data_IF_197616614263
#
_entry.id   IF_197616614263
#
_cell.length_a   1.000
_cell.length_b   1.000
_cell.length_c   1.000
_cell.angle_alpha   90.00
_cell.angle_beta   90.00
_cell.angle_gamma   90.00
#
_symmetry.space_group_name_H-M   'P 1'
#
loop_
_entity.id
_entity.type
_entity.pdbx_description
1 polymer ?
#
# COMPACT_ATOMS: atom_id res chain seq x y z
N UNK A 1 -20.21 -5.34 -59.50
CA UNK A 1 -20.50 -5.21 -57.99
C UNK A 1 -19.48 -5.05 -57.38
N UNK A 2 -19.65 -4.03 -56.27
CA UNK A 2 -18.48 -3.17 -55.39
C UNK A 2 -18.26 -4.42 -54.30
N UNK A 3 -17.33 -4.61 -53.38
CA UNK A 3 -16.72 -4.61 -52.49
C UNK A 3 -16.06 -3.96 -52.12
N UNK A 4 -16.53 -2.64 -51.00
CA UNK A 4 -16.41 -1.55 -50.73
C UNK A 4 -14.65 -1.81 -49.76
N UNK A 5 -13.83 -1.63 -50.09
CA UNK A 5 -13.58 0.18 -49.50
C UNK A 5 -12.66 0.15 -48.08
N UNK A 6 -11.80 0.86 -48.21
CA UNK A 6 -10.90 1.49 -47.31
C UNK A 6 -10.51 1.32 -46.05
N UNK A 7 -9.51 1.29 -45.27
CA UNK A 7 -8.28 2.64 -45.66
C UNK A 7 -6.97 2.12 -44.57
N UNK A 8 -5.66 3.18 -45.10
CA UNK A 8 -5.27 3.46 -44.22
C UNK A 8 -4.16 2.69 -43.35
N UNK A 9 -2.80 2.62 -43.62
CA UNK A 9 -1.37 3.66 -43.70
C UNK A 9 -0.63 3.07 -42.15
N UNK A 10 0.01 2.84 -42.16
CA UNK A 10 1.48 3.01 -42.11
C UNK A 10 1.71 3.02 -40.24
N UNK A 11 2.73 2.69 -40.00
CA UNK A 11 4.31 2.64 -39.81
C UNK A 11 4.97 1.85 -39.18
N UNK A 12 5.88 1.50 -39.84
CA UNK A 12 7.10 0.98 -39.44
C UNK A 12 7.92 0.33 -38.36
N UNK A 13 7.87 -0.90 -38.05
CA UNK A 13 8.45 -1.52 -36.87
C UNK A 13 10.29 -1.32 -37.93
N UNK A 14 11.07 -0.68 -37.78
CA UNK A 14 12.55 -0.70 -38.18
C UNK A 14 13.34 0.12 -37.93
N UNK A 15 14.51 -0.10 -37.00
CA UNK A 15 15.61 0.13 -36.85
C UNK A 15 16.10 0.46 -35.66
N UNK A 16 16.89 -0.19 -35.11
CA UNK A 16 18.48 0.09 -34.82
C UNK A 16 18.56 1.08 -33.10
N UNK A 17 19.55 0.34 -32.21
CA UNK A 17 20.79 0.78 -31.98
C UNK A 17 20.59 1.83 -31.23
N UNK A 18 21.41 2.11 -29.84
CA UNK A 18 22.42 1.47 -29.53
C UNK A 18 23.10 2.32 -27.72
N UNK A 19 23.75 1.78 -27.48
CA UNK A 19 24.89 2.54 -26.17
C UNK A 19 24.17 2.80 -25.03
N UNK A 20 24.36 2.71 -23.70
CA UNK A 20 25.76 2.95 -23.12
C UNK A 20 25.52 4.44 -22.69
N UNK A 21 25.27 4.34 -21.35
CA UNK A 21 25.85 5.17 -20.68
C UNK A 21 25.88 4.61 -18.61
N UNK A 22 27.23 4.63 -18.20
CA UNK A 22 26.83 4.30 -16.34
C UNK A 22 26.61 5.58 -16.10
N UNK A 23 25.37 5.22 -15.05
CA UNK A 23 25.52 6.17 -13.81
C UNK A 23 25.58 5.22 -12.52
N UNK A 24 26.14 5.21 -11.99
CA UNK A 24 26.67 4.35 -10.46
C UNK A 24 26.21 4.89 -9.21
N UNK A 25 24.96 5.07 -9.51
CA UNK A 25 24.52 5.17 -8.01
C UNK A 25 24.41 4.33 -7.80
N UNK A 26 25.31 4.29 -6.61
CA UNK A 26 25.85 3.47 -5.12
C UNK A 26 24.24 3.26 -4.31
N UNK A 27 23.40 2.22 -4.60
CA UNK A 27 22.63 1.62 -4.11
C UNK A 27 23.56 1.12 -2.84
N UNK A 28 23.46 1.97 -1.90
CA UNK A 28 23.02 1.35 -0.63
C UNK A 28 22.79 0.21 -0.54
N UNK A 29 23.58 -1.13 0.21
CA UNK A 29 22.65 -2.36 0.08
C UNK A 29 22.29 -2.51 1.76
N UNK A 30 21.62 -1.59 1.99
CA UNK A 30 20.89 -1.78 2.78
C UNK A 30 19.65 -3.22 3.09
N UNK A 31 20.42 -4.13 3.18
CA UNK A 31 19.67 -5.60 3.51
C UNK A 31 18.08 -5.04 4.23
N UNK A 32 17.17 -4.74 2.79
CA UNK A 32 15.94 -4.46 3.32
C UNK A 32 15.28 -6.01 4.55
N UNK A 33 15.40 -5.80 6.18
CA UNK A 33 15.11 -6.28 6.80
C UNK A 33 13.40 -6.88 6.52
N UNK A 34 13.05 -8.43 6.51
CA UNK A 34 11.58 -8.85 6.37
C UNK A 34 10.53 -7.85 6.44
N UNK A 35 10.54 -7.10 7.84
CA UNK A 35 9.64 -6.54 8.07
C UNK A 35 9.65 -4.97 7.26
N UNK A 36 10.73 -4.45 6.23
CA UNK A 36 10.77 -3.18 5.50
C UNK A 36 9.34 -3.81 4.21
N UNK A 37 9.45 -5.18 3.57
CA UNK A 37 9.14 -5.76 2.31
C UNK A 37 7.46 -5.86 2.74
N UNK A 38 7.36 -5.95 3.62
CA UNK A 38 5.64 -6.07 3.65
C UNK A 38 5.03 -5.01 3.71
N UNK A 39 5.42 -4.13 4.28
CA UNK A 39 5.61 -2.29 4.68
C UNK A 39 4.93 -1.95 2.85
N UNK A 40 5.76 -2.32 2.11
CA UNK A 40 6.10 -1.34 0.90
C UNK A 40 4.77 -2.14 0.08
N UNK A 41 4.59 -3.27 0.28
CA UNK A 41 3.09 -3.74 -0.76
C UNK A 41 1.85 -3.36 -0.57
N UNK A 42 1.33 -3.38 1.21
CA UNK A 42 0.64 -2.21 2.09
C UNK A 42 0.22 -1.17 0.89
N UNK A 43 1.27 -0.67 1.50
CA UNK A 43 1.56 1.03 0.62
C UNK A 43 0.98 0.65 -0.70
N UNK A 44 1.36 -0.09 -1.65
CA UNK A 44 1.30 -0.29 -2.65
C UNK A 44 -0.05 -0.07 -3.27
N UNK A 45 -0.35 -0.85 -2.10
CA UNK A 45 -2.42 -1.50 -2.77
C UNK A 45 -3.34 -0.14 -2.45
N UNK A 46 -2.85 0.32 -1.31
CA UNK A 46 -4.26 1.25 -0.96
C UNK A 46 -3.29 2.77 -1.26
N UNK A 47 -2.48 2.70 -2.19
CA UNK A 47 -2.07 4.77 -2.73
C UNK A 47 -2.89 5.09 -3.69
N UNK A 48 -3.18 5.90 -3.57
CA UNK A 48 -3.89 6.91 -4.38
C UNK A 48 -3.08 7.24 -5.48
N UNK A 49 -2.25 7.80 -4.98
CA UNK A 49 -0.91 8.25 -5.94
C UNK A 49 0.48 7.30 -5.88
N UNK A 50 1.07 7.37 -7.14
CA UNK A 50 2.53 6.76 -6.27
C UNK A 50 3.39 7.45 -5.63
N UNK A 51 3.44 8.91 -4.75
CA UNK A 51 4.09 9.27 -4.08
C UNK A 51 2.99 9.64 -2.91
N UNK A 52 1.68 9.21 -2.51
CA UNK A 52 0.97 8.88 -1.60
C UNK A 52 1.65 8.47 -0.17
N UNK A 53 1.60 8.80 0.63
CA UNK A 53 2.35 7.90 2.07
C UNK A 53 1.51 8.67 2.80
N UNK A 54 0.95 9.37 2.74
CA UNK A 54 -0.07 10.05 3.65
C UNK A 54 -1.47 10.03 3.39
N UNK A 55 -2.12 9.12 2.62
CA UNK A 55 -3.27 8.86 3.01
C UNK A 55 -4.02 7.80 3.81
N UNK A 56 -4.92 8.48 4.51
CA UNK A 56 -5.93 7.98 5.70
C UNK A 56 -5.65 5.98 5.43
N UNK A 57 -5.91 5.59 4.29
CA UNK A 57 -6.28 4.71 3.25
C UNK A 57 -4.88 3.43 4.16
N UNK A 58 -3.47 4.38 3.61
CA UNK A 58 -2.63 3.68 3.58
C UNK A 58 -2.02 3.31 5.11
N UNK A 59 -2.50 4.83 5.87
CA UNK A 59 -2.31 4.62 7.56
C UNK A 59 -2.93 3.59 8.14
N UNK A 60 -4.09 3.25 8.03
CA UNK A 60 -5.33 1.89 8.29
C UNK A 60 -4.75 0.54 8.06
N UNK A 61 -4.43 0.91 6.57
CA UNK A 61 -3.74 -0.17 6.66
C UNK A 61 -2.53 -1.26 7.20
N UNK A 62 -1.52 0.12 7.66
CA UNK A 62 -0.36 -0.28 8.33
C UNK A 62 -0.52 0.03 9.77
N UNK A 63 -1.35 0.38 10.43
CA UNK A 63 -2.15 0.17 11.91
C UNK A 63 -2.40 -0.98 11.92
N UNK A 64 -3.68 -1.99 11.04
CA UNK A 64 -3.48 -2.73 11.17
C UNK A 64 -3.00 -4.21 10.80
N UNK A 65 -2.09 -4.05 10.24
CA UNK A 65 -0.84 -4.94 10.08
C UNK A 65 0.09 -4.75 11.11
N UNK A 66 -0.08 -3.85 11.87
CA UNK A 66 0.96 -3.38 12.85
C UNK A 66 0.40 -4.30 14.40
N UNK A 67 -0.60 -3.75 13.93
CA UNK A 67 -2.02 -4.60 15.20
C UNK A 67 -1.53 -6.30 15.44
N UNK A 68 -2.00 -6.58 13.92
CA UNK A 68 -1.74 -8.00 14.07
C UNK A 68 -0.38 -8.89 14.15
N UNK A 69 0.52 -8.28 14.02
CA UNK A 69 1.63 -8.43 14.44
C UNK A 69 2.33 -8.25 15.97
N UNK A 70 1.66 -7.29 16.52
CA UNK A 70 1.66 -6.92 17.97
C UNK A 70 1.03 -8.10 18.83
N UNK A 71 -0.02 -8.37 18.21
CA UNK A 71 -1.42 -9.51 18.74
C UNK A 71 -0.37 -10.57 19.16
N UNK A 72 -0.11 -10.83 17.90
CA UNK A 72 0.87 -12.22 17.74
C UNK A 72 1.68 -12.29 18.76
N UNK A 73 2.50 -11.26 19.07
CA UNK A 73 3.41 -10.82 19.96
C UNK A 73 3.27 -11.12 21.57
N UNK A 74 2.30 -10.38 21.67
CA UNK A 74 1.40 -10.57 23.09
C UNK A 74 0.79 -11.79 23.18
N UNK A 75 0.68 -12.54 22.60
CA UNK A 75 0.03 -13.70 23.00
C UNK A 75 0.74 -14.79 23.28
N UNK A 76 2.57 -14.38 23.10
CA UNK A 76 3.86 -15.45 23.75
C UNK A 76 4.16 -14.97 24.98
N UNK A 77 3.96 -12.94 25.07
CA UNK A 77 4.09 -12.59 26.13
C UNK A 77 3.32 -11.80 26.52
N UNK A 78 2.48 -12.33 27.00
CA UNK A 78 1.51 -11.80 27.93
C UNK A 78 1.99 -10.62 29.13
N UNK A 79 2.82 -10.74 29.97
CA UNK A 79 3.28 -9.83 30.61
C UNK A 79 3.84 -8.80 30.10
N UNK A 80 4.21 -8.25 29.14
CA UNK A 80 4.02 -7.42 28.30
C UNK A 80 3.17 -6.27 28.83
N UNK A 81 3.10 -5.10 29.76
CA UNK A 81 2.25 -4.46 29.95
C UNK A 81 2.41 -3.18 29.20
N UNK A 82 3.65 -2.42 28.32
CA UNK A 82 4.01 -1.16 27.77
C UNK A 82 4.05 -1.87 26.11
N UNK A 83 3.79 -2.72 25.67
CA UNK A 83 3.47 -3.54 24.61
C UNK A 83 1.95 -3.34 24.69
N UNK A 84 1.59 -3.75 25.35
CA UNK A 84 -0.27 -3.64 25.74
C UNK A 84 -0.76 -2.14 25.14
N UNK A 85 -0.41 -1.62 26.21
CA UNK A 85 -0.50 -0.09 26.26
C UNK A 85 -0.38 0.54 24.69
N UNK A 86 0.55 0.12 23.82
CA UNK A 86 1.07 0.62 22.62
C UNK A 86 0.09 -0.44 21.41
N UNK A 87 -0.47 -1.50 21.84
CA UNK A 87 -1.30 -2.03 21.08
C UNK A 87 -3.03 -1.07 21.02
N UNK A 88 -3.24 -0.86 22.23
CA UNK A 88 -4.66 -0.23 22.68
C UNK A 88 -4.25 1.37 22.36
N UNK A 89 -3.57 2.16 22.11
CA UNK A 89 -3.15 3.21 21.52
C UNK A 89 -3.47 3.20 20.16
N UNK A 90 -2.76 1.98 19.29
CA UNK A 90 -2.31 1.17 17.86
C UNK A 90 -4.42 1.68 17.59
N UNK A 91 -4.79 0.77 18.22
CA UNK A 91 -6.61 0.39 17.74
C UNK A 91 -7.10 1.61 17.70
N UNK A 92 -6.87 2.47 19.23
CA UNK A 92 -7.37 3.82 19.24
C UNK A 92 -7.12 5.14 17.99
N UNK A 93 -5.76 4.89 17.59
CA UNK A 93 -6.18 5.96 16.55
C UNK A 93 -6.14 5.41 14.97
N UNK A 94 -6.42 3.84 14.64
CA UNK A 94 -7.30 3.41 13.77
C UNK A 94 -8.54 3.47 13.64
N UNK A 95 -8.95 3.69 14.64
CA UNK A 95 -10.46 4.03 15.20
C UNK A 95 -10.91 5.13 14.67
N UNK A 96 -9.88 6.35 15.66
CA UNK A 96 -9.95 7.87 14.91
C UNK A 96 -10.11 8.16 13.49
N UNK A 97 -9.42 7.29 12.76
CA UNK A 97 -8.74 7.66 11.44
C UNK A 97 -10.24 6.45 10.69
N UNK A 98 -10.82 5.68 10.86
CA UNK A 98 -11.68 5.16 10.52
C UNK A 98 -12.60 5.90 10.46
N UNK A 99 -13.28 6.43 12.08
CA UNK A 99 -14.58 7.56 11.90
C UNK A 99 -14.27 8.88 10.90
N UNK A 100 -13.03 9.45 11.22
CA UNK A 100 -12.71 10.52 9.88
C UNK A 100 -12.96 10.23 8.76
N UNK A 101 -12.62 9.03 7.94
CA UNK A 101 -13.11 8.93 7.12
C UNK A 101 -14.37 8.37 6.33
N UNK A 102 -15.03 7.66 7.39
CA UNK A 102 -16.61 7.95 7.48
C UNK A 102 -17.23 8.88 7.33
N UNK A 103 -16.92 10.32 7.78
CA UNK A 103 -17.82 11.48 7.90
C UNK A 103 -17.43 12.05 6.66
N UNK A 104 -16.01 11.82 5.53
CA UNK A 104 -15.24 12.98 4.77
C UNK A 104 -16.14 11.80 3.25
N UNK A 105 -16.12 10.52 3.12
CA UNK A 105 -15.79 9.79 1.95
C UNK A 105 -16.26 8.34 2.63
N UNK A 106 -17.85 7.89 2.69
CA UNK A 106 -18.46 7.02 3.33
C UNK A 106 -18.27 6.19 2.18
N UNK A 107 -18.35 5.84 0.89
CA UNK A 107 -17.60 5.18 -0.39
C UNK A 107 -15.94 4.07 0.06
N UNK A 108 -14.97 5.03 0.66
CA UNK A 108 -13.83 4.54 0.82
C UNK A 108 -13.88 4.05 2.13
N UNK A 109 -14.33 4.30 3.00
CA UNK A 109 -14.87 3.76 4.38
C UNK A 109 -15.36 2.53 4.50
N UNK A 110 -16.81 2.11 3.78
CA UNK A 110 -17.12 0.52 2.98
C UNK A 110 -16.40 0.16 2.07
N UNK A 111 -15.37 0.55 1.66
CA UNK A 111 -14.72 -0.39 0.92
C UNK A 111 -13.46 -0.90 1.92
N UNK A 112 -12.78 -0.22 2.54
CA UNK A 112 -11.74 -0.38 3.50
C UNK A 112 -12.24 -1.51 4.36
N UNK A 113 -13.20 -1.42 5.03
CA UNK A 113 -13.63 -2.28 5.99
C UNK A 113 -14.10 -3.47 5.78
N UNK A 114 -14.32 -3.79 4.21
CA UNK A 114 -14.63 -4.92 3.56
C UNK A 114 -13.32 -5.49 3.54
N UNK A 115 -12.48 -4.98 3.13
CA UNK A 115 -11.62 -4.86 2.59
C UNK A 115 -10.16 -5.84 3.81
N UNK A 116 -10.51 -5.20 4.84
CA UNK A 116 -9.88 -5.10 6.15
C UNK A 116 -10.79 -6.39 6.93
N UNK A 117 -11.64 -6.50 6.69
CA UNK A 117 -12.65 -7.59 7.68
C UNK A 117 -13.03 -6.63 8.99
N UNK A 118 -12.87 -5.83 8.84
CA UNK A 118 -13.15 -5.02 10.97
C UNK A 118 -14.86 -5.04 10.36
N UNK A 119 -15.52 -6.14 11.44
CA UNK A 119 -16.56 -5.78 11.98
C UNK A 119 -16.62 -4.30 12.81
N UNK A 120 -18.20 -4.13 12.92
CA UNK A 120 -18.54 -2.84 13.07
C UNK A 120 -19.37 -3.01 14.81
#
# INVERSE_FOLDING_TARGET
MPIKEKVNLTKTESKTKVLATAKKVKTVAVKPTATKIAKVDLVKKYRGHKLDTGSIEVQIALFSQRIETLAKHLKKHSKDNDSMRGLLQMVGKRRRLLNYLKKKEEKKYLKLILDLGLRK
#
